data_IF_089765917493
#
_entry.id   IF_089765917493
#
_cell.length_a   1.000
_cell.length_b   1.000
_cell.length_c   1.000
_cell.angle_alpha   90.00
_cell.angle_beta   90.00
_cell.angle_gamma   90.00
#
_symmetry.space_group_name_H-M   'P 1'
#
loop_
_entity.id
_entity.type
_entity.pdbx_description
1 polymer ?
#
# COMPACT_ATOMS: atom_id res chain seq x y z
N UNK A 1 28.75 3.56 -14.00
CA UNK A 1 27.34 3.32 -13.58
C UNK A 1 26.87 3.22 -14.84
N UNK A 2 26.33 2.01 -15.47
CA UNK A 2 25.54 1.50 -15.91
C UNK A 2 23.66 1.70 -16.02
N UNK A 3 23.36 2.71 -17.09
CA UNK A 3 21.57 2.92 -16.50
C UNK A 3 21.04 1.05 -16.68
N UNK A 4 20.02 1.01 -16.59
CA UNK A 4 18.82 0.17 -16.45
C UNK A 4 18.94 -0.32 -17.83
N UNK A 5 18.94 -1.11 -18.49
CA UNK A 5 18.16 -1.51 -19.73
C UNK A 5 16.66 -1.48 -20.08
N UNK A 6 17.11 -0.56 -20.77
CA UNK A 6 15.67 -0.49 -21.38
C UNK A 6 14.96 -1.37 -21.96
N UNK A 7 14.51 -1.96 -21.25
CA UNK A 7 13.34 -3.12 -22.28
C UNK A 7 12.48 -2.37 -23.41
N UNK A 8 12.62 -2.15 -24.04
CA UNK A 8 11.93 -2.20 -25.39
C UNK A 8 11.12 -2.78 -25.79
N UNK A 9 10.15 -3.29 -25.26
CA UNK A 9 8.83 -3.62 -25.87
C UNK A 9 7.50 -2.16 -25.72
N UNK A 10 7.38 -1.62 -26.63
CA UNK A 10 6.79 -0.25 -26.94
C UNK A 10 5.02 -0.19 -26.56
N UNK A 11 4.37 -1.36 -26.25
CA UNK A 11 3.29 -1.41 -25.91
C UNK A 11 3.13 -1.90 -23.89
N UNK A 12 3.79 -2.93 -23.47
CA UNK A 12 3.87 -3.13 -22.52
C UNK A 12 3.74 -2.39 -21.08
N UNK A 13 4.68 -1.09 -21.61
CA UNK A 13 5.18 -0.47 -20.78
C UNK A 13 4.10 1.22 -20.50
N UNK A 14 3.63 1.06 -20.88
CA UNK A 14 2.16 2.24 -20.74
C UNK A 14 0.69 1.91 -19.46
N UNK A 15 1.13 0.10 -18.91
CA UNK A 15 -0.16 -0.23 -18.16
C UNK A 15 0.67 -0.61 -16.51
N UNK A 16 1.91 -0.69 -17.18
CA UNK A 16 2.56 -1.50 -15.49
C UNK A 16 3.01 -0.26 -14.88
N UNK A 17 2.14 0.05 -13.46
CA UNK A 17 2.58 1.19 -12.50
C UNK A 17 3.86 0.17 -11.97
N UNK A 18 5.30 0.97 -11.73
CA UNK A 18 6.23 0.42 -11.62
C UNK A 18 6.69 0.93 -9.93
N UNK A 19 6.67 0.02 -9.10
CA UNK A 19 7.12 0.44 -8.10
C UNK A 19 8.63 -0.18 -7.16
N UNK A 20 8.53 0.30 -5.81
CA UNK A 20 9.23 -0.94 -4.86
C UNK A 20 9.18 -0.60 -3.15
N UNK A 21 9.73 -1.69 -2.95
CA UNK A 21 9.19 -1.68 -1.10
C UNK A 21 10.56 -1.86 -0.75
N UNK A 22 10.83 -0.87 0.26
CA UNK A 22 12.09 -0.72 1.27
C UNK A 22 12.35 -0.93 2.48
N UNK A 23 13.31 -1.19 3.24
CA UNK A 23 13.57 -0.60 4.43
C UNK A 23 14.53 0.75 4.59
N UNK A 24 14.66 1.48 5.81
CA UNK A 24 14.90 2.70 6.19
C UNK A 24 16.76 2.15 6.34
N UNK A 25 17.82 2.27 5.51
CA UNK A 25 19.19 2.34 6.27
C UNK A 25 19.68 3.51 6.81
N UNK A 26 20.72 3.87 7.20
CA UNK A 26 21.84 5.13 7.90
C UNK A 26 21.60 6.53 7.05
N UNK A 27 21.44 6.45 5.54
CA UNK A 27 21.73 7.14 4.66
C UNK A 27 20.39 7.01 4.25
N UNK A 28 19.63 6.08 4.17
CA UNK A 28 18.45 5.90 2.71
C UNK A 28 17.51 4.92 3.02
N UNK A 29 17.50 4.03 2.13
CA UNK A 29 16.55 2.60 1.95
C UNK A 29 17.52 1.88 0.62
N UNK A 30 17.04 0.92 1.49
CA UNK A 30 17.47 -0.14 0.68
C UNK A 30 16.10 -1.64 0.55
N UNK A 31 15.69 -1.87 -1.43
CA UNK A 31 14.64 -2.84 -1.42
C UNK A 31 14.80 -3.34 -2.79
N UNK A 32 13.81 -4.19 -2.87
CA UNK A 32 13.19 -4.82 -3.74
C UNK A 32 11.96 -3.84 -5.34
N UNK A 33 12.43 -4.43 -6.57
CA UNK A 33 11.46 -4.28 -6.96
C UNK A 33 9.94 -4.61 -7.30
N UNK A 34 9.05 -3.80 -7.96
CA UNK A 34 7.75 -4.35 -7.93
C UNK A 34 6.96 -3.78 -9.22
N UNK A 35 6.59 -4.74 -10.23
CA UNK A 35 6.37 -4.55 -11.74
C UNK A 35 5.10 -4.16 -11.68
N UNK A 36 4.35 -4.77 -10.95
CA UNK A 36 2.22 -4.23 -11.08
C UNK A 36 1.93 -3.85 -10.20
N UNK A 37 0.89 -3.07 -10.44
CA UNK A 37 0.06 -2.75 -9.86
C UNK A 37 0.49 -1.50 -8.46
N UNK A 38 2.08 -0.82 -8.82
CA UNK A 38 2.58 -0.13 -8.25
C UNK A 38 1.85 1.32 -7.01
N UNK A 39 0.40 1.36 -7.61
CA UNK A 39 -0.24 2.48 -6.99
C UNK A 39 -1.06 2.46 -5.55
N UNK A 40 -0.68 3.67 -4.63
CA UNK A 40 -0.94 3.57 -3.63
C UNK A 40 -2.51 3.11 -2.89
N UNK A 41 -3.32 2.96 -4.19
CA UNK A 41 -4.53 2.30 -3.85
C UNK A 41 -4.61 0.84 -3.70
N UNK A 42 -3.45 0.27 -4.22
CA UNK A 42 -3.51 -0.93 -4.20
C UNK A 42 -2.36 -1.13 -3.36
N UNK A 43 -0.85 -0.74 -3.36
CA UNK A 43 0.17 -1.11 -2.40
C UNK A 43 0.01 -1.15 -0.86
N UNK A 44 -1.06 0.09 -0.14
CA UNK A 44 -1.32 0.68 1.17
C UNK A 44 -1.26 -0.32 1.41
N UNK A 45 -3.32 -0.93 1.38
CA UNK A 45 -4.01 -1.77 1.87
C UNK A 45 -3.56 -3.09 2.13
N UNK A 46 -2.65 -3.48 1.18
CA UNK A 46 -2.30 -4.81 1.85
C UNK A 46 -1.01 -5.06 2.27
N UNK A 47 -0.14 -3.68 2.48
CA UNK A 47 0.84 -3.79 3.29
C UNK A 47 0.74 -3.57 5.05
N UNK A 48 -0.44 -3.05 4.68
CA UNK A 48 -1.45 -2.32 6.31
C UNK A 48 -1.66 -3.87 6.67
N UNK A 49 -2.70 -4.41 5.77
CA UNK A 49 -3.12 -5.59 6.27
C UNK A 49 -2.38 -6.54 6.36
N UNK A 50 -1.18 -7.08 5.49
CA UNK A 50 0.15 -7.39 5.85
C UNK A 50 0.54 -7.49 7.62
N UNK A 51 0.60 -6.42 7.81
CA UNK A 51 1.32 -5.94 9.02
C UNK A 51 0.57 -5.87 10.04
N UNK A 52 -1.00 -5.65 9.82
CA UNK A 52 -1.68 -6.34 11.10
C UNK A 52 -1.91 -7.78 11.21
N UNK A 53 -2.02 -8.11 9.97
CA UNK A 53 -3.02 -9.26 10.58
C UNK A 53 -2.25 -11.11 10.51
N UNK A 54 -1.46 -10.75 8.45
CA UNK A 54 -0.43 -11.97 8.78
C UNK A 54 0.60 -11.96 9.61
N UNK A 55 1.27 -11.02 9.64
CA UNK A 55 2.76 -10.98 10.34
C UNK A 55 2.12 -10.18 12.25
N UNK A 56 1.35 -9.98 12.35
CA UNK A 56 0.84 -9.74 13.68
C UNK A 56 1.70 -8.70 14.45
N UNK A 57 1.66 -7.58 13.65
CA UNK A 57 2.68 -6.45 13.49
C UNK A 57 4.20 -6.82 13.66
N UNK A 58 4.80 -7.64 13.28
CA UNK A 58 6.12 -7.71 13.06
C UNK A 58 6.55 -7.58 11.96
N UNK A 59 7.02 -6.15 11.90
CA UNK A 59 7.80 -5.35 10.52
C UNK A 59 8.88 -6.28 10.35
N UNK A 60 9.63 -6.93 11.22
CA UNK A 60 10.97 -7.71 11.36
C UNK A 60 10.44 -8.61 9.83
N UNK A 61 9.47 -9.52 10.51
CA UNK A 61 8.75 -10.51 9.95
C UNK A 61 8.56 -10.18 8.27
N UNK A 62 7.94 -8.97 8.48
CA UNK A 62 7.33 -8.47 6.92
C UNK A 62 8.48 -7.92 5.90
N UNK A 63 9.08 -7.15 6.93
CA UNK A 63 10.86 -6.83 5.64
C UNK A 63 11.23 -8.54 5.43
N UNK A 64 11.30 -9.44 6.20
CA UNK A 64 12.39 -10.59 5.76
C UNK A 64 11.74 -11.33 4.79
N UNK A 65 10.05 -11.31 4.56
CA UNK A 65 9.20 -11.50 3.22
C UNK A 65 8.95 -11.02 2.37
N UNK A 66 8.90 -9.29 2.21
CA UNK A 66 8.86 -8.68 1.33
C UNK A 66 10.50 -8.17 0.68
N UNK A 67 11.47 -8.57 1.29
CA UNK A 67 12.54 -8.35 0.70
C UNK A 67 13.81 -9.04 0.40
N UNK A 68 13.45 -9.93 1.83
CA UNK A 68 14.99 -10.75 1.78
C UNK A 68 14.76 -12.14 1.26
N UNK A 69 13.70 -12.40 0.98
CA UNK A 69 12.83 -13.66 0.41
C UNK A 69 12.71 -13.75 -0.86
N UNK A 70 12.96 -12.08 -1.28
CA UNK A 70 12.55 -12.14 -2.50
C UNK A 70 13.61 -11.10 -3.49
N UNK A 71 14.81 -11.28 -3.20
CA UNK A 71 16.14 -10.90 -3.59
C UNK A 71 15.87 -10.49 -5.02
N UNK A 72 15.02 -10.85 -6.44
CA UNK A 72 14.97 -10.50 -7.51
C UNK A 72 13.31 -9.24 -7.72
N UNK A 73 12.60 -9.13 -6.38
CA UNK A 73 11.56 -8.16 -6.34
C UNK A 73 10.71 -9.15 -6.99
N UNK A 74 9.43 -8.89 -7.09
CA UNK A 74 7.89 -8.78 -7.65
C UNK A 74 7.47 -8.84 -8.64
N UNK A 75 7.23 -9.52 -9.63
CA UNK A 75 6.04 -9.60 -10.88
C UNK A 75 5.25 -8.76 -9.83
N UNK A 76 4.42 -9.09 -9.02
CA UNK A 76 3.21 -8.80 -8.27
C UNK A 76 3.12 -9.34 -7.07
N UNK A 77 2.34 -7.96 -5.61
CA UNK A 77 1.65 -8.68 -4.87
C UNK A 77 0.16 -9.25 -4.67
N UNK A 78 0.26 -10.07 -4.11
CA UNK A 78 -1.01 -11.04 -4.16
C UNK A 78 -2.12 -10.69 -2.85
N UNK A 79 -2.85 -11.63 -2.62
CA UNK A 79 -3.70 -11.80 -1.55
C UNK A 79 -3.28 -12.42 -0.45
N UNK A 80 -2.39 -13.41 -0.51
CA UNK A 80 -1.66 -14.33 0.27
C UNK A 80 -1.07 -13.09 1.41
N UNK A 81 -0.64 -11.78 1.08
CA UNK A 81 -0.57 -11.25 1.87
C UNK A 81 -1.85 -10.65 3.06
N UNK A 82 -2.65 -10.93 3.06
CA UNK A 82 -3.85 -11.31 3.62
C UNK A 82 -4.01 -12.33 4.62
N UNK A 83 -3.01 -13.38 4.33
CA UNK A 83 -3.36 -14.56 4.99
C UNK A 83 -3.74 -13.93 6.53
N UNK A 84 -5.13 -14.77 7.33
CA UNK A 84 -4.83 -14.51 8.42
C UNK A 84 -5.99 -13.09 8.82
N UNK A 85 -6.22 -12.50 8.01
CA UNK A 85 -7.32 -11.04 7.70
C UNK A 85 -8.52 -11.54 7.64
N UNK A 86 -9.37 -10.44 8.51
CA UNK A 86 -11.20 -11.39 8.62
C UNK A 86 -11.50 -11.43 7.31
N UNK A 87 -12.34 -12.15 6.42
CA UNK A 87 -13.17 -12.37 5.23
C UNK A 87 -13.97 -11.51 4.59
N UNK A 88 -14.39 -10.11 5.58
CA UNK A 88 -14.76 -9.47 5.32
C UNK A 88 -14.04 -8.36 4.59
N UNK A 89 -12.73 -7.82 5.24
CA UNK A 89 -11.58 -7.30 5.14
C UNK A 89 -11.28 -7.70 4.25
N UNK A 90 -10.54 -9.19 3.59
CA UNK A 90 -10.08 -9.51 2.60
C UNK A 90 -11.17 -9.51 1.34
N UNK A 91 -12.20 -9.63 1.23
CA UNK A 91 -13.72 -9.24 0.82
C UNK A 91 -13.29 -8.11 -0.38
N UNK A 92 -13.54 -6.75 0.65
CA UNK A 92 -13.57 -5.90 0.77
C UNK A 92 -12.15 -5.09 0.03
N UNK A 93 -11.00 -5.67 0.17
CA UNK A 93 -9.56 -5.19 -0.71
C UNK A 93 -9.43 -5.67 -1.76
N UNK A 94 -9.40 -7.21 -2.00
CA UNK A 94 -9.31 -7.57 -3.31
C UNK A 94 -10.17 -8.13 -3.89
N UNK A 95 -12.01 -8.14 -3.69
CA UNK A 95 -12.70 -8.24 -4.39
C UNK A 95 -12.84 -9.85 -4.98
N UNK A 96 -13.07 -9.97 -6.40
CA UNK A 96 -12.85 -11.18 -7.07
C UNK A 96 -11.53 -11.44 -7.59
N UNK A 97 -10.62 -10.49 -7.12
CA UNK A 97 -9.31 -10.67 -8.06
C UNK A 97 -8.33 -11.60 -7.09
N UNK A 98 -8.51 -12.62 -6.73
CA UNK A 98 -7.73 -13.32 -5.80
C UNK A 98 -6.10 -14.24 -6.49
N UNK A 99 -5.35 -13.34 -6.31
CA UNK A 99 -3.72 -14.01 -6.82
C UNK A 99 -3.24 -14.37 -5.61
N UNK A 100 -2.31 -15.17 -5.67
CA UNK A 100 -1.17 -15.15 -4.91
C UNK A 100 -0.08 -13.90 -5.37
N UNK A 101 1.00 -13.55 -4.16
CA UNK A 101 2.47 -12.56 -4.39
C UNK A 101 3.33 -13.57 -5.84
N UNK A 102 3.22 -12.84 -6.47
CA UNK A 102 4.59 -13.59 -7.74
C UNK A 102 5.71 -13.36 -7.70
N UNK A 103 6.66 -13.57 -7.31
CA UNK A 103 7.94 -13.18 -7.38
C UNK A 103 9.01 -12.91 -8.98
N UNK A 104 9.57 -12.47 -9.41
CA UNK A 104 9.72 -12.77 -10.58
C UNK A 104 10.95 -13.88 -10.57
N UNK A 105 10.52 -15.00 -11.31
CA UNK A 105 10.57 -15.62 -11.78
C UNK A 105 12.03 -15.32 -12.62
N UNK A 106 13.10 -16.01 -11.85
CA UNK A 106 14.26 -15.56 -12.96
C UNK A 106 14.44 -14.93 -14.23
N UNK A 107 13.82 -13.91 -14.72
CA UNK A 107 14.09 -13.45 -15.88
C UNK A 107 15.51 -13.45 -16.39
N UNK A 108 16.42 -14.50 -16.55
CA UNK A 108 17.70 -14.01 -17.66
C UNK A 108 17.54 -13.27 -18.06
N UNK A 109 18.14 -12.60 -17.31
CA UNK A 109 19.19 -11.69 -18.10
C UNK A 109 19.90 -12.23 -18.93
N UNK A 110 19.71 -12.05 -19.69
CA UNK A 110 20.09 -12.91 -21.21
C UNK A 110 21.68 -11.61 -21.04
N UNK A 111 22.69 -11.88 -20.22
CA UNK A 111 23.48 -11.28 -20.27
C UNK A 111 24.65 -11.84 -21.07
N UNK A 112 24.84 -11.65 -22.09
CA UNK A 112 25.93 -12.05 -23.39
C UNK A 112 27.02 -12.86 -22.34
N UNK A 113 27.18 -13.32 -21.54
CA UNK A 113 28.74 -13.46 -20.74
C UNK A 113 28.18 -13.50 -19.30
N UNK A 114 28.21 -14.60 -18.76
CA UNK A 114 28.62 -15.38 -17.61
C UNK A 114 28.79 -14.58 -16.66
N UNK A 115 27.52 -13.89 -15.69
CA UNK A 115 27.77 -13.86 -14.52
C UNK A 115 26.18 -14.17 -13.36
N UNK A 116 26.43 -14.64 -12.36
CA UNK A 116 24.96 -14.85 -11.50
C UNK A 116 24.13 -13.73 -11.83
N UNK A 117 23.48 -14.02 -11.56
CA UNK A 117 22.19 -12.55 -11.52
C UNK A 117 22.52 -11.86 -10.03
N UNK A 118 22.92 -10.65 -10.14
CA UNK A 118 23.38 -9.67 -9.10
C UNK A 118 21.38 -9.62 -8.36
N UNK A 119 21.32 -9.57 -7.04
CA UNK A 119 20.18 -8.98 -6.91
C UNK A 119 19.84 -7.54 -7.00
N UNK A 120 18.63 -7.13 -7.96
CA UNK A 120 18.41 -5.89 -7.86
C UNK A 120 18.28 -5.56 -7.33
N UNK A 121 19.32 -4.62 -6.13
CA UNK A 121 18.78 -3.36 -4.90
C UNK A 121 18.32 -2.31 -5.86
N UNK A 122 17.24 -1.81 -5.24
CA UNK A 122 16.26 -0.61 -5.30
C UNK A 122 16.88 0.45 -4.26
N UNK A 123 17.69 1.56 -4.43
CA UNK A 123 18.37 2.83 -3.48
C UNK A 123 17.57 4.09 -3.90
N UNK A 124 18.30 4.78 -3.32
CA UNK A 124 17.86 6.25 -3.70
C UNK A 124 18.76 6.68 -4.58
N UNK A 125 19.38 6.30 -5.07
CA UNK A 125 20.24 6.25 -6.46
C UNK A 125 20.19 5.76 -7.57
N UNK A 126 19.04 4.22 -7.20
CA UNK A 126 19.15 3.49 -8.56
C UNK A 126 17.57 3.51 -8.69
N UNK A 127 16.43 4.01 -8.43
CA UNK A 127 14.85 4.27 -8.85
C UNK A 127 14.33 4.86 -9.90
N UNK A 128 15.35 5.48 -9.93
CA UNK A 128 15.41 5.87 -12.06
C UNK A 128 14.25 5.43 -12.60
N UNK A 129 13.46 6.22 -12.79
CA UNK A 129 12.29 5.43 -13.91
C UNK A 129 10.87 4.94 -13.25
N UNK A 130 10.98 4.70 -11.60
CA UNK A 130 10.20 4.16 -11.45
C UNK A 130 9.03 5.27 -10.91
N UNK A 131 7.36 5.05 -10.53
CA UNK A 131 6.24 5.47 -10.23
C UNK A 131 6.39 5.98 -8.60
N UNK A 132 6.28 4.99 -8.00
CA UNK A 132 6.29 5.08 -6.75
C UNK A 132 7.50 4.23 -5.57
N UNK A 133 7.34 4.65 -4.21
CA UNK A 133 8.12 3.94 -3.57
C UNK A 133 7.71 3.87 -2.01
N UNK A 134 7.67 2.61 -1.46
CA UNK A 134 7.36 2.35 -0.40
C UNK A 134 8.64 1.57 0.41
N UNK A 135 8.31 2.86 1.98
CA UNK A 135 9.78 2.58 2.57
C UNK A 135 9.09 2.26 3.73
N UNK A 136 9.41 0.95 4.45
CA UNK A 136 8.66 0.25 5.72
C UNK A 136 9.56 0.93 7.30
N UNK A 137 8.70 2.14 7.92
CA UNK A 137 9.72 2.53 8.79
C UNK A 137 9.19 1.64 10.07
N UNK A 138 9.37 1.87 11.27
CA UNK A 138 8.96 1.34 12.54
C UNK A 138 7.63 1.70 13.13
N UNK A 139 7.40 2.94 12.12
CA UNK A 139 5.67 4.16 12.81
C UNK A 139 5.11 3.65 11.23
N UNK A 140 5.52 3.42 10.26
CA UNK A 140 4.40 3.42 9.65
C UNK A 140 5.08 3.16 7.69
N UNK A 141 4.30 3.34 6.90
CA UNK A 141 5.00 3.20 5.79
C UNK A 141 5.22 4.81 4.67
N UNK A 142 6.25 5.18 4.56
CA UNK A 142 7.07 6.20 3.84
C UNK A 142 6.10 5.70 2.66
N UNK A 143 5.62 6.49 1.61
CA UNK A 143 5.10 6.53 0.37
C UNK A 143 5.68 8.14 -0.55
N UNK A 144 6.39 7.55 -1.41
CA UNK A 144 7.21 8.37 -2.55
C UNK A 144 6.30 8.36 -3.53
N UNK A 145 6.28 9.53 -4.17
CA UNK A 145 5.81 9.82 -5.43
C UNK A 145 6.99 10.03 -6.10
N UNK A 146 7.69 9.34 -6.91
CA UNK A 146 9.22 9.35 -7.42
C UNK A 146 8.88 9.74 -8.42
N UNK A 147 8.32 10.88 -9.44
CA UNK A 147 7.97 11.65 -10.72
C UNK A 147 8.67 12.75 -10.10
N UNK A 148 8.39 13.42 -8.97
CA UNK A 148 8.98 14.83 -8.31
C UNK A 148 9.46 15.07 -7.07
N UNK A 149 9.19 13.79 -6.43
CA UNK A 149 9.73 13.95 -5.09
C UNK A 149 10.83 12.69 -4.07
N UNK A 150 11.61 12.79 -3.20
CA UNK A 150 12.40 12.01 -2.81
C UNK A 150 11.79 11.22 -1.51
N UNK A 151 10.79 12.26 -1.13
CA UNK A 151 10.52 11.94 0.41
C UNK A 151 8.41 11.83 0.21
N UNK A 152 8.20 11.07 1.41
CA UNK A 152 6.18 11.44 1.36
C UNK A 152 6.16 11.82 2.48
N UNK A 153 4.67 11.36 2.78
CA UNK A 153 3.92 11.43 4.15
C UNK A 153 4.12 10.17 4.46
N UNK A 154 3.94 9.65 5.65
CA UNK A 154 4.16 8.20 6.54
C UNK A 154 2.61 8.18 7.04
N UNK A 155 2.38 6.57 5.93
CA UNK A 155 1.13 6.01 6.47
C UNK A 155 1.32 5.06 8.14
N UNK A 156 0.28 5.70 9.07
CA UNK A 156 0.51 4.53 10.35
C UNK A 156 0.25 3.33 9.96
N UNK A 157 1.02 2.45 10.98
CA UNK A 157 0.50 1.48 10.97
C UNK A 157 -0.92 0.75 11.44
N UNK A 158 -1.14 1.80 11.80
CA UNK A 158 -2.79 1.79 12.73
C UNK A 158 -3.84 2.32 12.43
N UNK A 159 -3.27 2.71 10.75
CA UNK A 159 -4.46 3.28 9.86
C UNK A 159 -5.35 1.70 9.12
N UNK A 160 -6.75 2.24 9.20
CA UNK A 160 -7.36 1.20 8.59
C UNK A 160 -6.90 0.75 6.87
N UNK A 161 -7.04 -0.56 6.71
CA UNK A 161 -6.61 -0.62 5.53
C UNK A 161 -7.61 -0.79 4.35
N UNK A 162 -8.86 -0.64 4.95
CA UNK A 162 -10.39 0.07 3.87
C UNK A 162 -9.96 1.17 3.96
N UNK A 163 -9.32 2.26 4.53
CA UNK A 163 -9.36 3.80 3.74
C UNK A 163 -8.65 3.65 2.66
N UNK A 164 -9.43 4.76 1.50
CA UNK A 164 -9.26 4.73 0.01
C UNK A 164 -8.08 5.45 0.13
N UNK A 165 -7.08 5.20 -0.51
CA UNK A 165 -5.80 6.62 -0.83
C UNK A 165 -5.73 6.70 -2.29
N UNK A 166 -5.55 7.91 -2.40
CA UNK A 166 -5.45 8.31 -3.69
C UNK A 166 -4.03 8.27 -4.56
N UNK A 167 -4.13 7.89 -5.90
CA UNK A 167 -3.39 7.67 -6.74
C UNK A 167 -2.76 8.89 -7.28
N UNK A 168 -3.40 10.03 -7.10
CA UNK A 168 -2.98 11.30 -7.25
C UNK A 168 -1.45 11.73 -6.70
N UNK A 169 -0.35 11.61 -7.44
CA UNK A 169 1.27 12.10 -7.26
C UNK A 169 1.09 13.24 -6.35
N UNK A 170 0.51 14.13 -7.00
CA UNK A 170 0.49 15.80 -6.01
C UNK A 170 -0.26 15.80 -4.62
N UNK A 171 -0.86 14.48 -4.25
CA UNK A 171 -1.62 14.43 -3.23
C UNK A 171 -0.46 13.79 -1.58
N UNK A 172 0.76 13.01 -2.15
CA UNK A 172 1.94 12.57 -1.73
C UNK A 172 2.82 13.54 -1.26
N UNK A 173 2.77 14.89 -1.87
CA UNK A 173 4.12 15.74 -1.32
C UNK A 173 4.53 15.35 0.23
N UNK A 174 5.70 16.05 0.41
CA UNK A 174 6.10 16.08 2.16
C UNK A 174 5.11 17.41 2.64
N UNK A 175 4.94 17.28 3.73
CA UNK A 175 4.26 18.20 4.24
C UNK A 175 2.96 18.52 3.99
N UNK A 176 2.08 17.38 3.48
CA UNK A 176 0.61 17.20 3.07
C UNK A 176 0.37 16.43 3.83
N UNK A 177 -1.09 15.80 4.52
CA UNK A 177 -2.01 14.61 5.33
C UNK A 177 -1.84 13.96 4.08
N UNK A 178 -1.68 12.88 4.66
CA UNK A 178 -1.84 11.52 3.67
C UNK A 178 -3.41 11.18 3.32
N UNK A 179 -3.26 11.52 1.96
CA UNK A 179 -4.76 11.52 1.02
C UNK A 179 -5.20 10.07 0.81
N UNK A 180 -5.45 9.70 2.45
CA UNK A 180 -6.52 8.88 2.73
C UNK A 180 -8.39 9.31 2.98
N UNK A 181 -9.44 8.40 2.66
CA UNK A 181 -10.54 8.85 3.05
C UNK A 181 -11.35 7.27 4.14
N UNK A 182 -11.83 7.97 4.94
CA UNK A 182 -12.29 6.42 5.11
C UNK A 182 -13.59 5.72 4.78
N UNK A 183 -13.75 4.90 4.65
CA UNK A 183 -15.21 4.95 3.54
C UNK A 183 -16.28 4.60 3.89
N UNK A 184 -16.52 4.90 3.61
CA UNK A 184 -18.76 5.95 3.86
C UNK A 184 -18.92 4.57 4.61
N UNK A 185 -19.08 5.13 5.87
CA UNK A 185 -19.74 4.31 7.15
C UNK A 185 -20.93 3.99 6.15
N UNK A 186 -21.42 2.37 6.16
CA UNK A 186 -22.62 2.14 5.56
C UNK A 186 -23.58 2.70 6.50
N UNK A 187 -24.61 3.01 6.39
CA UNK A 187 -25.82 3.38 7.49
C UNK A 187 -26.56 2.15 7.37
N UNK A 188 -25.75 1.41 8.59
CA UNK A 188 -26.89 0.46 9.39
C UNK A 188 -27.86 0.65 9.79
N UNK A 189 -29.27 0.37 9.87
CA UNK A 189 -30.60 1.41 10.06
C UNK A 189 -30.49 1.61 11.54
N UNK A 190 -30.63 2.87 12.10
CA UNK A 190 -30.37 2.99 13.34
C UNK A 190 -31.42 2.64 13.76
N UNK A 191 -31.41 1.95 14.55
CA UNK A 191 -32.93 1.61 15.63
C UNK A 191 -33.41 2.47 16.31
N UNK A 192 -33.83 3.32 15.35
CA UNK A 192 -34.58 4.64 16.77
C UNK A 192 -34.90 4.01 17.98
N UNK A 193 -34.22 4.34 18.96
CA UNK A 193 -34.38 4.26 20.49
C UNK A 193 -35.67 5.11 20.69
N UNK A 194 -36.89 4.76 20.79
CA UNK A 194 -38.51 5.32 20.83
C UNK A 194 -38.12 5.56 22.24
N UNK A 195 -37.79 7.13 22.34
CA UNK A 195 -38.12 8.06 23.37
C UNK A 195 -39.50 7.81 23.75
N UNK A 196 -39.81 7.74 25.20
CA UNK A 196 -41.03 7.77 25.60
C UNK A 196 -41.58 9.33 25.49
N UNK A 197 -43.18 10.13 24.89
CA UNK A 197 -43.47 10.85 25.26
C UNK A 197 -43.57 11.94 26.08
N UNK A 198 -43.50 13.10 26.04
CA UNK A 198 -43.97 13.99 27.24
C UNK A 198 -45.40 13.59 27.41
N UNK A 199 -46.42 13.67 28.37
CA UNK A 199 -47.63 13.63 28.53
C UNK A 199 -47.81 14.98 28.74
N UNK A 200 -48.96 15.75 27.77
CA UNK A 200 -49.35 17.10 27.91
C UNK A 200 -50.26 17.27 28.48
N UNK A 201 -50.75 18.03 29.96
CA UNK A 201 -51.92 18.30 30.97
C UNK A 201 -52.16 19.73 30.17
N UNK A 202 -53.44 20.26 30.47
CA UNK A 202 -53.80 21.41 29.61
C UNK A 202 -54.19 23.02 30.32
N UNK A 203 -53.84 23.88 29.93
CA UNK A 203 -53.93 25.34 30.38
C UNK A 203 -55.31 25.56 31.14
N UNK A 204 -55.53 25.85 32.06
CA UNK A 204 -56.24 26.81 32.67
C UNK A 204 -56.37 27.83 32.31
N UNK A 205 -57.93 28.10 31.73
CA UNK A 205 -58.28 29.80 31.28
C UNK A 205 -59.20 30.49 32.77
N UNK A 206 -59.24 31.40 32.58
CA UNK A 206 -59.50 32.55 33.57
C UNK A 206 -61.20 32.96 33.47
N UNK A 207 -62.09 33.11 34.43
CA UNK A 207 -62.82 33.87 34.93
C UNK A 207 -63.26 33.46 36.21
N UNK A 208 -63.82 34.40 36.64
CA UNK A 208 -64.77 35.20 37.16
C UNK A 208 -64.51 36.35 38.34
#
# INVERSE_FOLDING_TARGET
>A
MRQPPIIRTSLENSLATRSFIARPTDTGYAGVYVHWDGYPSHHVPLLLGAHQYRFDGDLDALCRHLIDEAPEGWSQLGTDLLDGAPEPLRAELVGSDEHPSRKHDNVHVITVGAAEPEPWTVTEKSHGGLDWGYVLHSHGIEVISLHAEDRGPLVAWATDPRARFSNGTYRWRPGHPVPATLPPRATGPSTSATAPAPTATPRTAPRR
#
